data_IF_493246203551
#
_entry.id   IF_493246203551
#
_cell.length_a   1.000
_cell.length_b   1.000
_cell.length_c   1.000
_cell.angle_alpha   90.00
_cell.angle_beta   90.00
_cell.angle_gamma   90.00
#
_symmetry.space_group_name_H-M   'P 1'
#
loop_
_entity.id
_entity.type
_entity.pdbx_description
1 polymer ?
#
# COMPACT_ATOMS: atom_id res chain seq x y z
N UNK A 1 1.22 19.23 -25.18
CA UNK A 1 1.11 17.92 -25.47
C UNK A 1 -0.88 17.81 -25.31
N UNK A 2 -1.13 16.40 -25.78
CA UNK A 2 -2.75 16.28 -25.25
C UNK A 2 -2.41 14.51 -25.09
N UNK A 3 -3.43 14.75 -24.13
CA UNK A 3 -3.37 13.11 -23.52
C UNK A 3 -4.89 12.65 -23.04
N UNK A 4 -5.59 11.69 -23.25
CA UNK A 4 -6.67 11.08 -23.18
C UNK A 4 -7.05 11.08 -21.80
N UNK A 5 -6.11 10.75 -21.06
CA UNK A 5 -5.73 10.68 -19.37
C UNK A 5 -4.66 11.09 -18.81
N UNK A 6 -5.36 12.13 -18.11
CA UNK A 6 -3.86 12.34 -16.69
C UNK A 6 -3.99 12.11 -15.62
N UNK A 7 -2.91 11.02 -14.94
CA UNK A 7 -3.21 10.42 -13.50
C UNK A 7 -2.20 11.17 -12.51
N UNK A 8 -2.91 11.58 -11.36
CA UNK A 8 -2.04 12.82 -10.55
C UNK A 8 -1.62 11.76 -9.51
N UNK A 9 -0.57 11.19 -9.35
CA UNK A 9 0.33 10.11 -8.51
C UNK A 9 0.71 8.91 -9.41
N UNK A 10 2.01 8.27 -8.98
CA UNK A 10 2.56 7.40 -9.54
C UNK A 10 2.54 5.68 -8.03
N UNK A 11 1.85 6.44 -6.60
CA UNK A 11 1.41 4.78 -5.55
C UNK A 11 0.95 4.18 -6.19
N UNK A 12 0.44 3.09 -5.74
CA UNK A 12 0.32 1.80 -6.10
C UNK A 12 -1.13 1.84 -6.89
N UNK A 13 -1.80 2.83 -6.53
CA UNK A 13 -3.04 2.80 -7.06
C UNK A 13 -2.96 3.77 -7.94
N UNK A 14 -2.24 4.81 -8.41
CA UNK A 14 -2.18 5.72 -9.74
C UNK A 14 -1.43 4.77 -11.00
N UNK A 15 -0.46 4.08 -10.60
CA UNK A 15 0.30 2.63 -11.64
C UNK A 15 -0.50 1.78 -12.07
N UNK A 16 -1.75 1.53 -11.14
CA UNK A 16 -2.88 0.35 -11.45
C UNK A 16 -3.75 0.64 -12.41
N UNK A 17 -4.03 2.10 -12.04
CA UNK A 17 -4.79 2.65 -13.05
C UNK A 17 -4.11 2.76 -14.19
N UNK A 18 -2.90 3.79 -14.18
CA UNK A 18 -2.36 3.67 -15.45
C UNK A 18 -2.27 2.35 -16.75
N UNK A 19 -1.63 0.97 -15.72
CA UNK A 19 -1.48 -0.56 -16.09
C UNK A 19 -2.58 -0.72 -16.77
N UNK A 20 -3.67 -0.64 -15.67
CA UNK A 20 -5.47 -1.01 -16.38
C UNK A 20 -5.97 -0.47 -18.09
N UNK A 21 -5.85 0.58 -18.30
CA UNK A 21 -6.21 1.89 -19.31
C UNK A 21 -5.26 1.39 -19.68
N UNK A 22 -4.29 0.94 -19.86
CA UNK A 22 -3.00 1.15 -21.16
C UNK A 22 -3.41 -0.47 -21.89
N UNK A 23 -4.14 -1.49 -21.02
CA UNK A 23 -4.02 -2.20 -21.36
C UNK A 23 -5.32 -2.54 -21.74
N UNK A 24 -6.38 -1.94 -21.82
CA UNK A 24 -8.09 -2.16 -22.25
C UNK A 24 -8.66 -1.49 -23.54
N UNK A 25 -7.60 -0.13 -23.18
CA UNK A 25 -8.10 1.16 -24.03
C UNK A 25 -7.22 1.07 -24.96
N UNK A 26 -5.88 0.09 -26.12
CA UNK A 26 -5.08 -0.02 -26.28
C UNK A 26 -4.29 1.18 -27.13
N UNK A 27 -5.25 2.28 -27.76
CA UNK A 27 -4.44 3.50 -28.12
C UNK A 27 -4.60 4.68 -27.19
N UNK A 28 -4.89 4.87 -25.69
CA UNK A 28 -4.95 5.87 -24.90
C UNK A 28 -3.58 5.95 -24.66
N UNK A 29 -3.21 7.96 -24.62
CA UNK A 29 -1.87 8.23 -23.99
C UNK A 29 -2.27 8.83 -23.24
N UNK A 30 -1.98 8.31 -21.97
CA UNK A 30 -1.68 8.40 -20.29
C UNK A 30 -0.76 9.21 -19.82
N UNK A 31 -0.65 10.48 -19.03
CA UNK A 31 0.28 10.88 -18.38
C UNK A 31 0.44 10.75 -17.05
N UNK A 32 1.36 10.34 -16.67
CA UNK A 32 1.36 9.99 -15.25
C UNK A 32 2.33 10.80 -14.55
N UNK A 33 1.91 11.47 -13.32
CA UNK A 33 2.63 12.58 -12.96
C UNK A 33 2.56 12.44 -11.18
N UNK A 34 4.11 11.82 -10.95
CA UNK A 34 4.47 12.07 -9.50
C UNK A 34 5.72 13.25 -8.64
N UNK A 35 5.88 13.30 -7.69
CA UNK A 35 6.34 14.60 -6.96
C UNK A 35 7.56 14.04 -6.04
N UNK A 36 7.46 12.42 -6.25
CA UNK A 36 8.38 12.16 -5.58
C UNK A 36 9.16 10.96 -5.65
N UNK A 37 10.62 10.70 -5.51
CA UNK A 37 10.91 9.37 -5.62
C UNK A 37 10.12 8.25 -5.00
N UNK A 38 10.10 7.12 -5.65
CA UNK A 38 9.18 5.85 -5.15
C UNK A 38 9.30 5.32 -3.46
N UNK A 39 11.00 5.71 -3.26
CA UNK A 39 11.43 5.23 -1.88
C UNK A 39 10.67 6.10 -1.01
N UNK A 40 9.97 7.01 -1.38
CA UNK A 40 9.62 7.70 0.27
C UNK A 40 7.95 7.77 0.21
N UNK A 41 7.33 7.11 -0.57
CA UNK A 41 5.75 6.64 -0.55
C UNK A 41 5.54 6.04 0.20
N UNK A 42 4.54 5.96 0.50
CA UNK A 42 3.52 4.73 1.73
C UNK A 42 3.62 3.52 0.81
N UNK A 43 3.69 3.37 -0.48
CA UNK A 43 3.84 2.41 -1.77
C UNK A 43 4.95 1.59 -1.39
N UNK A 44 6.02 2.53 -1.31
CA UNK A 44 7.59 2.01 -1.43
C UNK A 44 7.81 1.33 -0.07
N UNK A 45 7.17 1.84 1.41
CA UNK A 45 7.33 0.97 2.33
C UNK A 45 6.06 0.26 3.04
N UNK A 46 4.95 -0.16 2.08
CA UNK A 46 3.86 -1.18 2.47
C UNK A 46 4.21 -2.76 2.38
N UNK A 47 3.95 -3.01 3.37
CA UNK A 47 4.47 -4.22 3.70
C UNK A 47 3.98 -5.70 2.19
N UNK A 48 3.08 -5.01 1.48
CA UNK A 48 2.62 -5.91 0.18
C UNK A 48 1.92 -6.90 0.33
N UNK A 49 1.38 -7.14 1.71
CA UNK A 49 0.68 -7.85 2.45
C UNK A 49 -1.00 -7.81 1.81
N UNK A 50 -1.56 -8.79 0.88
CA UNK A 50 -3.31 -8.81 0.49
C UNK A 50 -3.36 -10.04 1.00
N UNK A 51 -4.03 -9.33 2.66
CA UNK A 51 -5.06 -10.76 3.31
C UNK A 51 -6.19 -11.45 2.95
N UNK A 52 -6.49 -12.73 3.25
CA UNK A 52 -7.87 -13.32 2.73
C UNK A 52 -9.28 -12.35 3.71
N UNK A 53 -8.81 -11.25 4.45
CA UNK A 53 -9.94 -10.10 5.32
C UNK A 53 -10.46 -9.74 4.22
N UNK A 54 -11.77 -9.84 3.95
CA UNK A 54 -12.91 -9.02 3.19
C UNK A 54 -13.78 -8.15 3.95
N UNK A 55 -13.95 -8.02 5.20
CA UNK A 55 -15.08 -7.27 5.45
C UNK A 55 -16.14 -6.98 4.87
N UNK A 56 -16.91 -6.10 5.12
CA UNK A 56 -18.57 -6.13 4.33
C UNK A 56 -18.89 -5.50 3.37
N UNK A 57 -20.04 -5.65 2.77
CA UNK A 57 -20.03 -4.57 1.66
C UNK A 57 -18.88 -4.29 0.77
N UNK A 58 -19.05 -3.08 0.69
CA UNK A 58 -18.10 -2.83 -0.52
C UNK A 58 -16.81 -2.93 -0.33
N UNK A 59 -16.81 -2.91 0.63
CA UNK A 59 -15.00 -4.08 1.54
C UNK A 59 -14.55 -5.21 0.91
N UNK A 60 -15.59 -6.07 0.61
CA UNK A 60 -15.66 -7.60 0.38
C UNK A 60 -15.41 -7.32 -1.24
N UNK A 61 -16.49 -6.36 -1.66
CA UNK A 61 -16.59 -6.74 -3.22
C UNK A 61 -15.30 -6.38 -4.00
N UNK A 62 -14.61 -4.77 -3.20
CA UNK A 62 -13.39 -4.78 -3.46
C UNK A 62 -12.38 -6.02 -2.78
N UNK A 63 -12.35 -6.48 -1.79
CA UNK A 63 -11.48 -7.72 -1.61
C UNK A 63 -11.15 -9.06 -2.93
N UNK A 64 -12.68 -8.70 -2.68
CA UNK A 64 -12.61 -10.12 -4.12
C UNK A 64 -11.78 -9.91 -5.18
N UNK A 65 -12.48 -8.89 -6.11
CA UNK A 65 -11.43 -8.20 -7.02
C UNK A 65 -9.85 -8.15 -6.87
N UNK A 66 -9.52 -8.27 -5.88
CA UNK A 66 -8.43 -7.89 -5.68
C UNK A 66 -7.72 -9.70 -5.34
N UNK A 67 -7.44 -10.02 -4.82
CA UNK A 67 -7.66 -11.45 -4.60
C UNK A 67 -7.75 -12.31 -6.04
N UNK A 68 -8.90 -12.13 -6.56
CA UNK A 68 -8.68 -13.15 -8.60
C UNK A 68 -7.15 -12.06 -9.02
N UNK A 69 -7.31 -10.06 -8.90
CA UNK A 69 -6.23 -9.61 -9.54
C UNK A 69 -4.98 -10.30 -9.41
N UNK A 70 -4.60 -10.34 -7.83
CA UNK A 70 -3.04 -10.79 -7.28
C UNK A 70 -3.01 -12.18 -7.62
N UNK A 71 -4.22 -13.12 -7.66
CA UNK A 71 -3.98 -14.43 -7.75
C UNK A 71 -3.28 -14.70 -9.40
N UNK A 72 -4.00 -14.25 -10.39
CA UNK A 72 -3.53 -14.21 -11.76
C UNK A 72 -2.38 -13.87 -11.90
N UNK A 73 -1.71 -12.64 -11.36
CA UNK A 73 -0.05 -12.62 -10.78
C UNK A 73 0.92 -13.76 -10.24
N UNK A 74 0.14 -14.31 -9.50
CA UNK A 74 0.82 -15.19 -8.62
C UNK A 74 0.83 -16.72 -9.63
N UNK A 75 0.11 -17.06 -10.32
CA UNK A 75 0.58 -18.22 -11.37
C UNK A 75 0.94 -17.56 -12.46
N UNK A 76 1.52 -16.54 -13.02
CA UNK A 76 2.31 -15.72 -13.91
C UNK A 76 3.98 -15.80 -13.25
N UNK A 77 3.81 -16.07 -11.99
CA UNK A 77 5.27 -16.33 -11.15
C UNK A 77 5.65 -14.80 -11.55
N UNK A 78 5.37 -13.49 -11.28
CA UNK A 78 5.89 -12.49 -11.53
C UNK A 78 5.35 -11.54 -10.29
N UNK A 79 6.62 -11.00 -9.27
CA UNK A 79 5.93 -10.00 -8.72
C UNK A 79 4.96 -10.36 -7.44
N UNK A 80 3.94 -11.21 -7.30
CA UNK A 80 3.29 -11.28 -6.60
C UNK A 80 3.46 -13.09 -5.82
N UNK A 81 3.63 -13.70 -4.93
CA UNK A 81 3.51 -15.29 -4.54
C UNK A 81 2.11 -15.30 -3.38
N UNK A 82 2.01 -16.74 -3.32
CA UNK A 82 1.24 -16.84 -2.67
C UNK A 82 2.06 -17.01 -1.06
N UNK A 83 1.19 -17.13 0.18
CA UNK A 83 1.55 -17.72 1.32
C UNK A 83 0.28 -18.03 1.80
N UNK A 84 0.59 -18.91 3.35
CA UNK A 84 -0.40 -19.53 3.59
C UNK A 84 -0.85 -18.65 4.90
N UNK A 85 -2.09 -18.05 4.74
CA UNK A 85 -2.33 -17.02 6.12
C UNK A 85 -3.28 -17.71 7.41
N UNK A 86 -2.54 -17.25 8.51
CA UNK A 86 -3.21 -17.97 9.80
C UNK A 86 -2.96 -16.93 10.53
N UNK A 87 -4.10 -17.38 11.83
CA UNK A 87 -3.97 -16.31 12.88
C UNK A 87 -3.44 -16.77 14.51
N UNK A 88 -3.70 -16.43 15.49
CA UNK A 88 -3.57 -16.89 16.20
C UNK A 88 -4.56 -16.33 17.41
N UNK A 89 -5.48 -17.04 17.96
CA UNK A 89 -6.76 -16.14 18.38
C UNK A 89 -7.29 -17.28 19.28
N UNK A 90 -8.18 -17.62 20.61
CA UNK A 90 -8.98 -18.45 20.99
C UNK A 90 -9.79 -18.89 20.29
N UNK A 91 -10.83 -17.89 19.47
CA UNK A 91 -11.81 -18.63 18.72
C UNK A 91 -11.66 -18.26 17.19
N UNK A 92 -12.31 -18.81 16.33
CA UNK A 92 -12.13 -18.81 14.66
C UNK A 92 -12.78 -17.46 14.32
N UNK A 93 -13.65 -16.78 14.74
CA UNK A 93 -14.66 -15.35 14.12
C UNK A 93 -13.47 -14.48 14.84
N UNK A 94 -12.43 -14.35 16.00
CA UNK A 94 -11.29 -13.38 16.28
C UNK A 94 -10.62 -12.56 15.30
N UNK A 95 -10.44 -13.98 14.09
CA UNK A 95 -9.73 -13.33 12.58
C UNK A 95 -10.74 -11.94 12.08
N UNK A 96 -11.81 -12.21 12.17
CA UNK A 96 -12.82 -11.23 11.81
C UNK A 96 -13.34 -12.02 9.97
N UNK A 97 -14.19 -11.52 9.42
CA UNK A 97 -14.72 -11.98 8.21
C UNK A 97 -13.58 -12.22 7.10
N UNK A 98 -13.40 -13.59 7.01
CA UNK A 98 -12.49 -14.11 5.91
C UNK A 98 -13.09 -14.60 4.51
N UNK A 99 -12.63 -14.48 3.67
CA UNK A 99 -13.00 -15.47 2.31
C UNK A 99 -13.23 -17.02 2.65
N UNK A 100 -13.19 -17.61 3.41
CA UNK A 100 -13.30 -18.72 3.67
C UNK A 100 -13.35 -18.68 5.07
N UNK A 101 -13.76 -19.94 5.38
CA UNK A 101 -14.14 -20.74 6.77
C UNK A 101 -12.38 -20.89 7.24
N UNK A 102 -12.51 -20.47 8.77
CA UNK A 102 -11.19 -20.80 9.09
C UNK A 102 -11.03 -22.38 9.84
N UNK A 103 -9.82 -22.66 9.52
CA UNK A 103 -9.88 -24.20 10.00
C UNK A 103 -8.83 -24.42 11.35
N UNK A 104 -9.13 -24.69 12.38
CA UNK A 104 -7.62 -24.82 13.46
C UNK A 104 -6.94 -25.53 12.78
N UNK A 105 -5.52 -24.94 12.86
CA UNK A 105 -4.38 -26.44 12.81
C UNK A 105 -4.26 -26.86 13.57
N UNK A 106 -4.16 -28.49 13.29
CA UNK A 106 -3.34 -29.01 14.71
C UNK A 106 -2.21 -28.11 14.89
N UNK A 107 -1.91 -28.54 16.43
CA UNK A 107 -0.21 -27.95 16.90
C UNK A 107 0.93 -28.77 15.88
N UNK A 108 1.84 -27.71 15.63
CA UNK A 108 2.92 -28.12 14.67
C UNK A 108 3.86 -29.27 15.60
N UNK A 109 3.61 -30.50 14.67
CA UNK A 109 4.47 -31.41 15.13
C UNK A 109 5.64 -30.98 15.91
N UNK A 110 5.79 -31.41 17.03
CA UNK A 110 7.11 -30.58 18.31
C UNK A 110 8.56 -30.97 17.34
N UNK A 111 8.95 -31.18 16.58
CA UNK A 111 10.44 -31.93 15.47
C UNK A 111 10.45 -30.76 14.74
N UNK A 112 9.28 -29.65 14.36
CA UNK A 112 9.66 -28.17 13.92
C UNK A 112 9.84 -27.06 14.67
N UNK A 113 10.95 -26.55 14.80
CA UNK A 113 11.31 -24.90 15.56
C UNK A 113 10.03 -24.42 15.60
N UNK A 114 8.39 -24.41 15.78
CA UNK A 114 7.71 -23.94 16.07
C UNK A 114 7.91 -22.34 15.84
N UNK A 115 7.62 -21.32 14.72
CA UNK A 115 7.80 -20.22 14.41
C UNK A 115 6.40 -19.12 15.39
N UNK A 116 5.54 -19.98 15.71
CA UNK A 116 4.48 -19.32 16.54
C UNK A 116 4.85 -19.99 17.54
N UNK A 117 4.75 -19.54 18.68
CA UNK A 117 4.47 -19.82 20.47
C UNK A 117 3.08 -19.41 20.66
N UNK A 118 2.12 -20.29 21.27
CA UNK A 118 0.70 -20.20 21.14
C UNK A 118 0.66 -20.10 22.94
N UNK A 119 0.45 -18.69 22.70
CA UNK A 119 -0.23 -17.90 24.34
C UNK A 119 -1.28 -19.25 24.85
N UNK A 120 -1.69 -19.75 26.35
CA UNK A 120 -2.29 -20.21 27.17
C UNK A 120 -3.90 -20.20 26.48
N UNK A 121 -4.82 -21.04 25.79
CA UNK A 121 -6.09 -20.99 25.31
C UNK A 121 -6.04 -20.72 24.32
N UNK A 122 -5.04 -20.17 23.50
CA UNK A 122 -4.94 -19.84 22.23
C UNK A 122 -4.59 -20.97 21.24
N UNK A 123 -5.00 -20.95 19.67
CA UNK A 123 -5.41 -21.90 18.60
C UNK A 123 -4.63 -21.02 17.98
N UNK A 124 -3.73 -21.90 16.70
CA UNK A 124 -3.16 -21.31 15.26
C UNK A 124 -4.77 -21.91 14.31
N UNK A 125 -5.12 -20.88 13.37
CA UNK A 125 -6.28 -20.81 12.61
C UNK A 125 -5.88 -20.84 11.20
N UNK A 126 -6.10 -21.73 10.24
CA UNK A 126 -5.71 -21.10 8.98
C UNK A 126 -6.95 -20.23 8.45
N UNK A 127 -6.62 -19.05 8.09
CA UNK A 127 -7.41 -18.54 7.47
C UNK A 127 -7.39 -18.35 5.69
N UNK A 128 -6.69 -19.32 5.29
CA UNK A 128 -6.50 -19.21 3.80
C UNK A 128 -5.20 -18.69 2.92
N UNK A 129 -5.53 -17.85 2.08
CA UNK A 129 -4.62 -17.62 1.34
C UNK A 129 -3.90 -16.33 1.62
N UNK A 130 -3.04 -15.29 1.38
CA UNK A 130 -2.52 -14.22 1.33
C UNK A 130 -1.68 -14.03 0.25
N UNK A 131 -1.59 -13.25 -0.92
CA UNK A 131 -1.06 -12.64 -1.59
C UNK A 131 0.57 -11.47 -1.18
N UNK A 132 1.59 -12.01 -1.05
CA UNK A 132 2.39 -11.28 -0.91
C UNK A 132 3.03 -10.73 -2.56
N UNK A 133 2.90 -9.58 -2.73
CA UNK A 133 3.22 -8.39 -3.09
C UNK A 133 4.26 -7.79 -3.42
N UNK A 134 5.73 -8.03 -4.25
CA UNK A 134 6.69 -7.06 -4.43
C UNK A 134 5.78 -5.60 -5.12
N UNK A 135 5.39 -4.79 -4.13
CA UNK A 135 4.97 -3.51 -4.45
C UNK A 135 5.68 -2.18 -5.47
N UNK A 136 7.21 -2.31 -4.89
CA UNK A 136 8.15 -1.62 -6.08
C UNK A 136 8.51 -2.07 -7.49
N UNK A 137 8.31 -3.24 -7.46
CA UNK A 137 8.72 -3.84 -8.67
C UNK A 137 7.62 -4.16 -9.45
N UNK A 138 6.87 -4.19 -8.88
CA UNK A 138 5.09 -4.17 -9.38
C UNK A 138 5.03 -2.83 -9.97
N UNK A 139 4.82 -1.80 -9.35
CA UNK A 139 4.63 -0.41 -9.93
C UNK A 139 5.53 0.13 -11.16
N UNK A 140 6.48 -0.40 -10.93
CA UNK A 140 7.93 0.00 -11.65
C UNK A 140 7.32 -0.45 -12.99
N UNK A 141 6.84 -2.07 -13.21
CA UNK A 141 6.07 -2.87 -14.22
C UNK A 141 5.14 -2.09 -15.07
N UNK A 142 4.40 -1.40 -13.98
CA UNK A 142 3.13 -0.93 -14.25
C UNK A 142 3.75 0.51 -15.20
N UNK A 143 4.05 1.35 -14.76
CA UNK A 143 4.42 2.66 -14.87
C UNK A 143 5.66 2.67 -16.50
N UNK A 144 5.91 1.48 -16.87
CA UNK A 144 7.32 0.99 -17.73
C UNK A 144 6.67 0.08 -18.91
N UNK A 145 5.86 -0.88 -18.45
CA UNK A 145 4.97 -2.20 -18.86
C UNK A 145 4.35 -1.54 -20.40
N UNK A 146 3.60 -0.29 -20.54
CA UNK A 146 2.92 0.26 -22.14
C UNK A 146 3.41 1.35 -22.52
N UNK A 147 3.86 1.43 -23.87
CA UNK A 147 4.39 2.42 -24.97
C UNK A 147 3.48 3.80 -24.53
N UNK A 148 2.57 3.66 -24.46
CA UNK A 148 1.32 4.77 -23.95
C UNK A 148 1.39 5.17 -22.85
N UNK A 149 2.02 5.41 -21.50
CA UNK A 149 1.79 5.49 -20.57
C UNK A 149 3.66 6.38 -20.63
N UNK A 150 3.07 8.02 -20.61
CA UNK A 150 4.33 8.78 -19.89
C UNK A 150 4.46 9.20 -18.52
N UNK A 151 5.66 9.25 -18.36
CA UNK A 151 5.84 9.39 -16.72
C UNK A 151 6.25 10.81 -16.64
N UNK A 152 5.93 11.41 -16.00
CA UNK A 152 6.50 13.00 -16.01
C UNK A 152 6.99 12.58 -14.02
N UNK A 153 8.22 13.21 -14.12
CA UNK A 153 8.68 13.48 -12.51
C UNK A 153 8.57 14.57 -12.08
N UNK A 154 7.65 15.26 -11.74
CA UNK A 154 7.18 16.37 -11.57
C UNK A 154 6.07 16.56 -10.42
N UNK A 155 5.76 17.55 -9.59
CA UNK A 155 4.59 17.78 -8.73
C UNK A 155 3.79 18.57 -9.41
N UNK A 156 2.58 18.17 -9.66
CA UNK A 156 1.17 19.01 -10.12
C UNK A 156 0.99 19.96 -9.19
N UNK A 157 1.32 21.24 -9.60
CA UNK A 157 1.04 22.71 -8.96
C UNK A 157 -0.14 22.69 -8.82
N UNK A 158 -1.04 22.55 -9.82
CA UNK A 158 -2.45 23.83 -10.93
C UNK A 158 -3.25 22.31 -11.49
N UNK A 159 -4.21 22.42 -11.16
CA UNK A 159 -5.12 21.66 -12.51
C UNK A 159 -6.53 23.26 -12.80
N UNK A 160 -6.73 22.61 -13.71
CA UNK A 160 -7.75 23.52 -14.34
C UNK A 160 -8.63 23.07 -15.33
N UNK A 161 -10.07 22.88 -15.01
CA UNK A 161 -11.08 22.35 -16.04
C UNK A 161 -12.11 23.59 -17.49
N UNK A 162 -11.97 23.24 -18.33
CA UNK A 162 -12.61 24.20 -19.82
C UNK A 162 -13.06 23.30 -21.23
N UNK A 163 -13.81 23.89 -21.38
CA UNK A 163 -14.67 23.43 -22.53
C UNK A 163 -13.50 22.30 -23.36
N UNK A 164 -12.16 22.50 -23.48
CA UNK A 164 -11.45 21.43 -24.21
C UNK A 164 -10.37 20.58 -23.14
N UNK A 165 -10.64 20.24 -21.99
CA UNK A 165 -10.32 19.09 -21.39
C UNK A 165 -9.76 20.01 -20.18
N UNK A 166 -8.89 18.95 -19.44
CA UNK A 166 -7.93 19.45 -18.25
C UNK A 166 -6.70 20.28 -18.52
N UNK A 167 -6.10 21.16 -17.77
CA UNK A 167 -4.94 21.67 -18.18
C UNK A 167 -4.26 21.21 -16.95
N UNK A 168 -2.88 20.34 -16.96
CA UNK A 168 -2.17 20.21 -15.88
C UNK A 168 -1.01 20.67 -15.83
N UNK A 169 -0.73 21.61 -15.00
CA UNK A 169 0.64 22.36 -14.76
C UNK A 169 1.01 21.73 -13.46
N UNK A 170 2.46 21.53 -14.39
CA UNK A 170 3.81 20.89 -13.47
C UNK A 170 4.87 21.97 -13.58
N UNK A 171 6.37 22.12 -12.83
CA UNK A 171 7.42 22.80 -13.17
C UNK A 171 8.08 22.19 -14.38
N UNK A 172 8.13 23.15 -15.67
CA UNK A 172 8.43 22.67 -16.75
C UNK A 172 7.42 22.14 -17.88
N UNK A 173 6.55 21.79 -17.34
CA UNK A 173 5.52 21.09 -18.24
C UNK A 173 4.19 21.37 -18.17
N UNK A 174 3.59 21.80 -19.24
CA UNK A 174 2.15 21.84 -19.03
C UNK A 174 1.10 21.55 -20.27
N UNK A 175 0.28 20.53 -19.78
CA UNK A 175 -0.13 19.66 -21.04
C UNK A 175 -1.49 19.60 -20.86
N UNK A 176 -2.53 19.06 -21.45
CA UNK A 176 -3.97 19.09 -21.74
C UNK A 176 -4.74 17.40 -21.66
N UNK A 177 -5.28 16.80 -20.80
CA UNK A 177 -6.02 15.91 -20.94
C UNK A 177 -7.82 15.65 -20.87
N UNK A 178 -7.84 14.68 -21.33
CA UNK A 178 -9.08 14.90 -21.60
C UNK A 178 -9.95 14.07 -20.23
N UNK A 179 -9.85 13.31 -19.84
CA UNK A 179 -9.75 13.11 -18.28
C UNK A 179 -9.13 13.13 -17.70
N UNK A 180 -9.52 13.74 -16.22
CA UNK A 180 -8.17 13.68 -15.10
C UNK A 180 -8.42 12.46 -13.51
N UNK A 181 -7.05 11.83 -13.25
CA UNK A 181 -7.30 10.90 -12.25
C UNK A 181 -6.42 11.37 -10.93
N UNK A 182 -7.03 11.70 -9.62
CA UNK A 182 -5.80 12.44 -9.08
C UNK A 182 -5.87 10.73 -7.99
N UNK A 183 -4.69 10.20 -7.84
CA UNK A 183 -4.25 9.17 -6.72
C UNK A 183 -3.09 9.38 -6.12
N UNK A 184 -3.10 10.02 -5.60
CA UNK A 184 -1.94 11.53 -4.78
C UNK A 184 -2.09 10.65 -3.27
N UNK A 185 -2.50 10.02 -2.93
CA UNK A 185 -2.65 8.99 -1.85
C UNK A 185 -3.16 10.29 -0.47
N UNK A 186 -2.10 10.69 0.59
CA UNK A 186 -2.37 11.20 2.18
C UNK A 186 -2.43 13.13 1.69
N UNK A 187 -2.14 13.19 0.35
CA UNK A 187 -1.93 14.36 0.04
C UNK A 187 -3.15 15.15 -0.06
N UNK A 188 -2.82 16.53 0.02
CA UNK A 188 -4.26 17.11 -0.23
C UNK A 188 -5.06 17.41 -1.73
N UNK A 189 -6.08 17.97 -1.85
CA UNK A 189 -6.16 18.66 -3.29
C UNK A 189 -5.34 19.40 -3.56
N UNK A 190 -5.40 19.69 -5.03
CA UNK A 190 -4.77 20.59 -5.94
C UNK A 190 -4.99 21.62 -6.27
N UNK A 191 -4.73 22.72 -5.84
CA UNK A 191 -5.28 24.02 -6.54
C UNK A 191 -6.21 24.04 -8.24
N UNK A 192 -7.06 24.58 -7.78
CA UNK A 192 -7.92 24.50 -8.96
C UNK A 192 -8.86 23.30 -9.48
N UNK A 193 -9.08 22.24 -8.61
CA UNK A 193 -9.78 21.52 -8.52
C UNK A 193 -10.72 21.63 -7.92
N UNK A 194 -12.62 21.94 -9.28
CA UNK A 194 -13.56 22.67 -9.12
C UNK A 194 -14.71 21.61 -8.64
N UNK A 195 -14.82 22.12 -7.46
CA UNK A 195 -16.07 21.61 -6.34
C UNK A 195 -15.43 20.26 -5.83
N UNK A 196 -16.62 19.90 -4.60
CA UNK A 196 -16.57 19.04 -3.44
C UNK A 196 -15.48 18.53 -3.09
N UNK A 197 -15.40 18.72 -2.01
CA UNK A 197 -14.16 18.48 -1.11
C UNK A 197 -13.77 16.32 -1.13
N UNK A 198 -13.38 16.23 -2.39
CA UNK A 198 -13.21 15.24 -2.75
C UNK A 198 -11.94 14.22 -1.58
N UNK A 199 -11.92 15.23 -0.39
CA UNK A 199 -10.78 14.83 0.11
C UNK A 199 -11.03 15.31 1.61
N UNK A 200 -11.67 16.38 1.95
CA UNK A 200 -12.03 17.16 3.26
C UNK A 200 -12.59 15.59 4.48
N UNK A 201 -12.70 14.75 4.40
CA UNK A 201 -12.84 13.48 5.21
C UNK A 201 -11.75 12.81 5.37
N UNK A 202 -10.40 12.96 4.38
CA UNK A 202 -9.16 11.95 4.42
C UNK A 202 -8.78 12.64 5.94
N UNK A 203 -8.45 11.85 6.94
CA UNK A 203 -7.70 11.94 7.89
C UNK A 203 -6.02 11.34 7.58
N UNK A 204 -4.76 11.79 8.01
CA UNK A 204 -3.77 11.28 7.78
C UNK A 204 -3.23 10.41 8.91
N UNK A 205 -2.46 9.24 9.07
CA UNK A 205 -2.29 8.05 10.17
C UNK A 205 -1.08 7.83 9.59
N UNK A 206 -0.10 7.62 10.95
CA UNK A 206 1.61 7.20 10.77
C UNK A 206 0.60 5.47 10.42
N UNK A 207 1.56 4.85 9.73
CA UNK A 207 1.73 3.65 9.25
C UNK A 207 3.10 3.10 9.89
N UNK A 208 3.28 2.26 10.39
CA UNK A 208 4.67 1.77 11.33
C UNK A 208 4.30 0.20 10.77
N UNK A 209 5.65 -0.72 10.07
CA UNK A 209 6.00 -1.49 10.15
C UNK A 209 7.53 -2.02 10.53
N UNK A 210 8.48 -3.33 10.89
CA UNK A 210 9.58 -2.98 11.17
C UNK A 210 10.19 -4.39 10.14
N UNK A 211 11.44 -4.10 9.04
CA UNK A 211 12.08 -5.31 8.79
C UNK A 211 12.83 -6.02 10.37
N UNK A 212 12.25 -7.62 10.49
CA UNK A 212 13.00 -8.08 11.30
C UNK A 212 13.86 -9.34 10.36
N UNK A 213 15.26 -8.94 11.34
CA UNK A 213 16.35 -9.87 10.35
C UNK A 213 16.18 -11.24 10.86
N UNK A 214 15.96 -11.80 9.76
CA UNK A 214 15.58 -13.50 9.66
C UNK A 214 17.08 -14.21 10.01
N UNK A 215 18.51 -13.73 10.41
CA UNK A 215 19.61 -14.87 9.69
C UNK A 215 19.60 -15.61 11.19
N UNK A 216 18.86 -15.58 12.00
CA UNK A 216 18.51 -17.06 13.40
C UNK A 216 17.70 -17.61 12.64
N UNK A 217 16.46 -16.89 11.68
CA UNK A 217 15.18 -18.03 11.50
C UNK A 217 14.83 -17.53 9.69
N UNK A 218 15.67 -17.63 8.65
CA UNK A 218 15.08 -17.53 7.44
C UNK A 218 13.46 -18.17 7.22
N UNK A 219 13.13 -17.01 6.23
CA UNK A 219 11.63 -17.78 6.02
C UNK A 219 11.98 -18.63 5.26
N UNK A 220 11.06 -19.98 5.87
CA UNK A 220 10.89 -21.01 4.32
C UNK A 220 10.09 -20.18 3.83
N UNK A 221 10.56 -21.34 2.50
CA UNK A 221 9.34 -20.94 1.21
C UNK A 221 8.25 -21.20 1.11
N UNK A 222 7.16 -21.56 1.84
CA UNK A 222 5.92 -21.88 2.17
C UNK A 222 5.80 -21.06 3.79
N UNK A 223 6.15 -20.35 4.25
CA UNK A 223 6.15 -19.73 5.43
C UNK A 223 5.04 -18.76 5.44
N UNK A 224 4.17 -18.61 6.18
CA UNK A 224 2.90 -18.01 6.44
C UNK A 224 3.00 -16.90 6.39
N UNK A 225 2.09 -16.10 6.50
CA UNK A 225 1.61 -14.80 7.06
C UNK A 225 0.89 -14.90 8.26
N UNK A 226 1.68 -14.29 9.34
CA UNK A 226 0.89 -14.82 11.00
C UNK A 226 0.35 -13.77 11.12
N UNK A 227 -1.32 -13.25 11.45
CA UNK A 227 -1.85 -12.49 11.84
C UNK A 227 -2.36 -13.00 13.39
N UNK A 228 -2.02 -11.63 14.48
CA UNK A 228 -2.26 -11.35 15.89
C UNK A 228 -3.67 -10.04 16.16
N UNK A 229 -5.27 -10.88 16.05
CA UNK A 229 -6.11 -9.91 15.93
C UNK A 229 -5.83 -8.97 17.06
N UNK A 230 -5.69 -9.55 18.38
CA UNK A 230 -6.10 -8.89 19.51
C UNK A 230 -4.75 -7.57 19.44
N UNK A 231 -4.14 -7.54 18.95
CA UNK A 231 -2.60 -6.51 18.63
C UNK A 231 -2.68 -5.91 17.40
N UNK A 232 -3.68 -6.40 16.67
CA UNK A 232 -4.07 -5.44 15.18
C UNK A 232 -2.51 -5.73 14.28
N UNK A 233 -1.55 -6.70 14.62
CA UNK A 233 -0.24 -7.01 13.83
C UNK A 233 -0.43 -7.80 13.21
N UNK A 234 0.79 -8.28 12.35
CA UNK A 234 0.57 -9.28 11.48
C UNK A 234 2.84 -9.72 11.32
N UNK A 235 2.87 -10.32 11.42
CA UNK A 235 4.03 -10.85 11.00
C UNK A 235 3.78 -11.42 9.17
N UNK A 236 4.85 -11.26 8.35
CA UNK A 236 5.11 -11.17 6.92
C UNK A 236 6.54 -12.00 6.54
N UNK A 237 6.77 -13.12 5.96
CA UNK A 237 7.79 -13.19 5.11
C UNK A 237 8.63 -12.32 3.86
N UNK A 238 9.76 -12.05 3.80
CA UNK A 238 10.27 -11.20 3.14
C UNK A 238 11.45 -12.03 2.47
N UNK A 239 10.98 -12.62 1.84
CA UNK A 239 12.12 -13.53 1.28
C UNK A 239 13.11 -13.13 0.05
N UNK A 240 13.47 -11.94 -0.27
CA UNK A 240 13.85 -11.29 -1.10
C UNK A 240 14.82 -10.57 -0.24
N UNK A 241 14.86 -10.59 1.00
CA UNK A 241 15.70 -10.35 2.18
C UNK A 241 16.04 -11.64 3.18
N UNK A 242 15.60 -12.44 3.02
CA UNK A 242 15.96 -13.76 3.79
C UNK A 242 15.37 -13.39 5.45
N UNK A 243 14.63 -12.23 5.61
CA UNK A 243 13.81 -11.84 6.08
C UNK A 243 12.44 -11.67 6.93
N UNK A 244 12.06 -11.20 7.64
CA UNK A 244 10.45 -10.86 8.18
C UNK A 244 9.83 -9.23 8.10
N UNK A 245 8.59 -9.50 8.30
CA UNK A 245 8.00 -7.94 8.00
C UNK A 245 7.27 -8.14 9.31
N UNK A 246 7.71 -7.46 10.49
CA UNK A 246 6.40 -7.17 11.37
C UNK A 246 5.86 -5.80 11.31
N UNK A 247 4.25 -5.52 11.16
CA UNK A 247 3.41 -4.62 11.13
C UNK A 247 2.62 -4.50 11.69
N UNK A 248 2.44 -3.35 12.75
CA UNK A 248 1.82 -3.11 13.76
C UNK A 248 0.88 -2.08 13.72
N UNK A 249 -0.46 -1.51 14.45
CA UNK A 249 -1.27 -0.74 14.09
C UNK A 249 -0.64 0.65 15.17
N UNK A 250 -0.45 1.71 14.44
CA UNK A 250 0.13 2.85 15.28
C UNK A 250 -1.00 3.53 15.71
N UNK A 251 -1.57 4.43 16.19
CA UNK A 251 -2.41 4.98 16.62
C UNK A 251 -2.00 7.02 16.58
N UNK A 252 -0.91 7.43 16.06
CA UNK A 252 -0.57 8.71 15.38
C UNK A 252 -1.67 8.96 14.26
N UNK A 253 -2.02 9.95 14.88
CA UNK A 253 -3.34 10.31 13.69
C UNK A 253 -2.63 11.65 13.37
N UNK A 254 -3.18 12.66 12.17
CA UNK A 254 -3.08 14.21 12.14
C UNK A 254 -1.63 14.44 11.41
N UNK A 255 -0.75 13.41 11.06
CA UNK A 255 0.77 13.55 10.85
C UNK A 255 0.76 14.11 9.55
N UNK A 256 1.37 15.01 9.32
CA UNK A 256 1.42 15.81 7.87
C UNK A 256 1.91 14.68 6.57
N UNK A 257 1.15 15.07 5.88
CA UNK A 257 1.22 14.37 4.25
C UNK A 257 2.96 14.63 4.21
N UNK A 258 3.85 13.62 4.15
CA UNK A 258 5.25 13.32 3.05
C UNK A 258 6.20 13.82 4.64
N UNK A 259 5.45 13.55 5.85
CA UNK A 259 6.29 14.04 7.19
C UNK A 259 7.32 12.61 7.31
N UNK A 260 8.07 12.69 7.59
CA UNK A 260 9.64 12.02 8.12
C UNK A 260 8.80 11.67 9.20
N UNK A 261 8.50 10.55 9.65
CA UNK A 261 8.04 9.91 10.76
C UNK A 261 8.58 8.73 11.38
N UNK A 262 8.93 9.04 12.34
CA UNK A 262 9.44 7.87 13.09
C UNK A 262 8.62 6.83 14.33
N UNK A 263 8.99 5.12 14.71
CA UNK A 263 8.41 4.96 15.11
C UNK A 263 8.30 5.59 16.82
N UNK A 264 7.36 5.41 17.59
CA UNK A 264 7.61 5.67 18.81
C UNK A 264 8.12 4.61 19.66
N UNK A 265 8.76 5.18 21.29
CA UNK A 265 9.47 4.29 22.05
C UNK A 265 8.20 2.91 22.67
N UNK A 266 6.88 3.55 22.54
CA UNK A 266 5.38 2.56 23.02
C UNK A 266 5.76 1.35 21.27
N UNK A 267 5.74 1.96 20.27
CA UNK A 267 5.73 1.14 19.40
C UNK A 267 6.85 0.19 19.02
N UNK A 268 7.97 0.43 19.54
CA UNK A 268 8.78 -0.38 19.53
C UNK A 268 9.15 -1.11 20.17
N UNK A 269 8.50 -0.85 21.97
CA UNK A 269 8.15 -1.88 23.25
C UNK A 269 7.50 -2.71 22.17
N UNK A 270 6.01 -2.21 21.90
CA UNK A 270 5.02 -3.32 21.34
C UNK A 270 6.07 -4.45 20.35
N UNK A 271 6.12 -4.16 19.01
CA UNK A 271 6.81 -4.51 18.54
C UNK A 271 8.29 -5.93 19.27
N UNK A 272 9.11 -5.26 20.00
CA UNK A 272 9.80 -6.62 20.64
C UNK A 272 8.64 -7.37 21.59
N UNK A 273 7.47 -7.04 22.18
CA UNK A 273 6.57 -7.64 23.00
C UNK A 273 5.80 -8.87 22.21
N UNK A 274 5.75 -8.43 20.88
CA UNK A 274 4.78 -9.38 19.96
C UNK A 274 5.84 -10.18 19.25
N UNK A 275 7.29 -9.95 19.10
CA UNK A 275 8.55 -10.87 18.94
C UNK A 275 8.36 -11.89 20.00
N UNK A 276 8.55 -11.62 21.58
CA UNK A 276 9.25 -12.47 22.31
C UNK A 276 7.87 -13.34 22.63
N UNK A 277 6.63 -12.61 22.95
CA UNK A 277 5.50 -13.36 23.26
C UNK A 277 5.00 -14.52 22.12
N UNK A 278 5.37 -13.97 20.99
CA UNK A 278 4.63 -15.06 19.72
C UNK A 278 5.63 -15.80 19.16
N UNK A 279 6.75 -15.17 19.02
CA UNK A 279 7.87 -15.56 17.45
C UNK A 279 9.17 -15.73 18.37
N UNK A 280 9.67 -16.67 19.74
CA UNK A 280 10.61 -16.49 20.32
C UNK A 280 11.81 -16.30 19.25
N UNK A 281 11.53 -17.26 18.24
CA UNK A 281 12.75 -17.56 17.53
C UNK A 281 13.26 -16.30 16.78
N UNK A 282 12.73 -15.11 16.64
CA UNK A 282 13.00 -14.26 16.15
C UNK A 282 13.29 -12.38 17.38
N UNK A 283 13.36 -13.11 18.76
CA UNK A 283 13.54 -12.25 19.67
C UNK A 283 14.49 -11.17 19.53
N UNK A 284 15.92 -11.70 19.79
CA UNK A 284 16.59 -11.09 19.34
C UNK A 284 17.21 -10.44 17.88
N UNK A 285 16.18 -10.40 17.17
CA UNK A 285 16.03 -10.19 15.58
C UNK A 285 16.30 -8.63 15.79
N UNK A 286 17.20 -8.11 14.72
CA UNK A 286 17.47 -6.64 14.82
C UNK A 286 16.29 -6.11 14.18
N UNK A 287 15.76 -4.69 14.72
CA UNK A 287 14.49 -4.29 13.70
C UNK A 287 14.65 -2.97 13.11
N UNK A 288 14.88 -2.89 12.00
CA UNK A 288 14.77 -1.69 11.20
C UNK A 288 13.30 -0.98 11.11
N UNK A 289 13.15 0.07 11.09
CA UNK A 289 12.26 0.68 11.01
C UNK A 289 11.52 1.13 9.46
N UNK A 290 10.29 0.88 9.19
CA UNK A 290 9.62 1.59 7.78
C UNK A 290 8.27 1.98 7.91
N UNK A 291 8.32 3.36 8.44
CA UNK A 291 7.23 4.09 8.59
C UNK A 291 7.12 5.32 7.32
N UNK A 292 5.30 5.37 7.07
CA UNK A 292 4.93 6.43 6.28
C UNK A 292 4.06 7.18 6.89
N UNK A 293 2.84 8.17 5.86
CA UNK A 293 1.98 8.71 6.43
C UNK A 293 1.17 8.18 5.50
N UNK A 294 -0.31 7.85 5.54
CA UNK A 294 -1.27 7.44 4.66
C UNK A 294 -2.92 7.99 4.66
N UNK A 295 -3.49 8.32 3.83
CA UNK A 295 -4.84 8.89 3.84
C UNK A 295 -5.63 7.17 4.52
N UNK A 296 -6.82 7.85 5.50
CA UNK A 296 -7.64 7.24 6.16
C UNK A 296 -8.92 8.33 5.88
N UNK A 297 -10.11 7.63 6.01
CA UNK A 297 -11.63 7.86 5.70
C UNK A 297 -11.82 7.41 6.46
N UNK A 298 -12.74 7.93 7.50
CA UNK A 298 -13.95 7.74 9.06
C UNK A 298 -14.27 5.91 9.44
N UNK A 299 -15.15 5.54 8.21
CA UNK A 299 -15.60 4.56 7.98
C UNK A 299 -14.39 3.19 7.61
N UNK A 300 -12.74 3.91 6.98
CA UNK A 300 -11.85 3.00 6.06
C UNK A 300 -12.28 2.44 5.01
N UNK A 301 -13.39 2.81 4.16
CA UNK A 301 -13.78 2.92 2.86
C UNK A 301 -12.88 3.94 1.97
N UNK A 302 -12.14 3.50 1.14
CA UNK A 302 -11.76 3.95 0.06
C UNK A 302 -12.60 4.48 -1.03
N UNK A 303 -12.66 6.14 -1.64
CA UNK A 303 -13.76 6.65 -1.93
C UNK A 303 -12.86 6.93 -3.37
N UNK A 304 -13.78 6.95 -4.50
CA UNK A 304 -14.08 7.80 -6.20
C UNK A 304 -14.64 8.72 -5.74
N UNK A 305 -14.19 9.82 -6.07
CA UNK A 305 -15.06 11.14 -6.04
C UNK A 305 -14.70 12.14 -7.21
N UNK A 306 -16.17 12.84 -7.32
CA UNK A 306 -15.64 13.39 -8.69
C UNK A 306 -14.86 14.39 -8.24
N UNK A 307 -13.98 15.17 -8.86
CA UNK A 307 -13.69 16.63 -8.72
C UNK A 307 -13.87 17.59 -10.30
N UNK A 308 -14.53 17.72 -11.05
CA UNK A 308 -14.82 17.98 -11.71
C UNK A 308 -15.81 17.49 -12.78
N UNK A 309 -15.72 18.02 -14.08
CA UNK A 309 -16.54 16.89 -15.29
C UNK A 309 -15.33 16.08 -15.53
N UNK A 310 -15.66 14.90 -16.15
CA UNK A 310 -14.79 13.92 -16.29
C UNK A 310 -13.54 14.20 -15.66
N UNK A 311 -13.40 14.39 -13.97
CA UNK A 311 -12.91 14.14 -13.02
C UNK A 311 -12.69 13.72 -11.72
N UNK A 312 -11.96 12.72 -11.92
CA UNK A 312 -12.08 11.99 -10.21
C UNK A 312 -10.91 11.76 -9.40
N UNK A 313 -11.04 11.73 -7.89
CA UNK A 313 -10.15 11.50 -7.17
C UNK A 313 -10.29 9.99 -5.87
N UNK A 314 -9.26 9.51 -6.13
CA UNK A 314 -9.29 8.09 -5.09
C UNK A 314 -8.44 8.71 -4.58
N UNK A 315 -9.31 8.33 -2.66
CA UNK A 315 -8.43 8.59 -2.03
C UNK A 315 -8.64 7.80 -0.41
N UNK A 316 -8.24 8.00 0.04
CA UNK A 316 -8.82 7.27 2.00
C UNK A 316 -8.26 5.74 1.43
N UNK A 317 -7.48 5.39 1.10
CA UNK A 317 -6.89 3.67 0.96
C UNK A 317 -6.88 3.08 2.84
N UNK A 318 -6.83 3.73 3.38
CA UNK A 318 -6.97 3.29 5.22
C UNK A 318 -5.65 2.18 5.31
N UNK A 319 -4.71 2.28 5.22
CA UNK A 319 -3.80 0.88 4.99
C UNK A 319 -3.81 0.10 4.37
N UNK A 320 -4.67 -0.04 3.22
CA UNK A 320 -4.88 -1.04 2.36
C UNK A 320 -4.47 -1.03 1.32
N UNK A 321 -3.95 0.47 0.21
CA UNK A 321 -3.99 0.69 -0.71
C UNK A 321 -3.27 -0.10 -1.72
N UNK A 322 -2.51 -1.35 -0.87
CA UNK A 322 -1.93 -2.51 -1.88
C UNK A 322 -3.56 -3.30 -2.62
N UNK A 323 -4.32 -3.67 -1.57
CA UNK A 323 -5.39 -4.53 -1.54
C UNK A 323 -6.16 -3.90 -2.37
N UNK A 324 -6.79 -2.64 -2.12
CA UNK A 324 -7.60 -2.32 -2.83
C UNK A 324 -7.57 -1.60 -4.33
N UNK A 325 -6.30 -1.27 -4.24
CA UNK A 325 -5.68 -0.70 -5.99
C UNK A 325 -6.53 -1.18 -7.34
N UNK A 326 -6.58 -2.79 -7.78
CA UNK A 326 -6.67 -3.35 -9.04
C UNK A 326 -8.74 -3.27 -8.59
N UNK A 327 -9.19 -2.77 -7.62
CA UNK A 327 -10.56 -2.78 -8.00
C UNK A 327 -10.58 -1.17 -7.69
N UNK A 328 -10.26 -0.18 -7.30
CA UNK A 328 -10.44 1.17 -7.18
C UNK A 328 -9.81 1.39 -8.93
N UNK A 329 -8.72 0.92 -9.45
CA UNK A 329 -8.42 0.60 -10.58
C UNK A 329 -9.62 1.05 -11.67
N UNK A 330 -10.12 -0.06 -11.61
CA UNK A 330 -11.88 -0.27 -11.68
C UNK A 330 -12.84 0.66 -11.99
N UNK A 331 -13.28 1.00 -10.51
CA UNK A 331 -14.21 1.84 -10.33
C UNK A 331 -13.66 3.69 -10.95
N UNK A 332 -12.68 3.83 -10.83
CA UNK A 332 -12.04 5.12 -11.78
C UNK A 332 -11.91 5.47 -13.18
N UNK A 333 -11.60 4.37 -13.78
CA UNK A 333 -11.92 4.15 -14.75
C UNK A 333 -13.20 3.98 -15.47
N UNK A 334 -14.05 3.28 -14.69
CA UNK A 334 -15.44 3.27 -14.68
C UNK A 334 -15.96 5.19 -14.50
N UNK A 335 -15.64 5.61 -13.90
CA UNK A 335 -16.10 6.90 -12.99
C UNK A 335 -15.68 8.04 -14.52
N UNK A 336 -14.43 8.12 -15.09
CA UNK A 336 -14.16 8.57 -16.11
C UNK A 336 -14.52 8.81 -17.84
N UNK A 337 -16.12 7.10 -17.62
CA UNK A 337 -16.42 6.68 -18.94
C UNK A 337 -15.40 5.97 -19.65
N UNK A 338 -14.64 4.95 -19.09
CA UNK A 338 -13.52 4.28 -19.39
C UNK A 338 -14.13 2.81 -18.73
N UNK A 339 -15.24 2.31 -19.04
CA UNK A 339 -15.08 1.16 -18.49
C UNK A 339 -14.79 -0.08 -18.89
N UNK A 340 -14.55 -0.63 -18.26
CA UNK A 340 -13.97 -1.99 -19.04
C UNK A 340 -14.81 -3.01 -17.87
N UNK A 341 -15.16 -4.24 -18.24
CA UNK A 341 -15.52 -5.16 -17.48
C UNK A 341 -14.07 -5.96 -17.64
N UNK A 342 -13.76 -6.26 -16.11
CA UNK A 342 -13.03 -7.60 -15.98
C UNK A 342 -13.18 -9.08 -16.29
N UNK A 343 -12.68 -9.20 -17.37
CA UNK A 343 -12.51 -10.62 -18.06
C UNK A 343 -11.76 -11.26 -17.34
N UNK A 344 -12.36 -12.53 -16.57
CA UNK A 344 -11.71 -13.50 -16.00
C UNK A 344 -10.71 -14.18 -16.63
N UNK A 345 -10.12 -13.77 -17.98
CA UNK A 345 -9.32 -14.54 -18.67
C UNK A 345 -8.57 -13.35 -18.74
N UNK A 346 -8.71 -11.96 -18.98
CA UNK A 346 -7.73 -10.62 -19.29
C UNK A 346 -7.11 -10.40 -17.88
N UNK A 347 -7.88 -10.64 -16.44
CA UNK A 347 -6.96 -9.99 -15.17
C UNK A 347 -5.48 -10.61 -15.14
N UNK A 348 -5.28 -11.37 -16.30
CA UNK A 348 -4.11 -12.07 -15.90
C UNK A 348 -3.08 -11.48 -17.25
N UNK A 349 -2.11 -10.73 -16.96
CA UNK A 349 -1.61 -10.20 -17.67
C UNK A 349 -0.65 -11.41 -18.47
N UNK A 350 -0.41 -11.79 -19.90
CA UNK A 350 1.25 -12.44 -20.35
C UNK A 350 2.21 -12.05 -19.32
N UNK A 351 2.82 -12.46 -18.73
CA UNK A 351 3.99 -12.40 -17.55
C UNK A 351 5.06 -11.63 -18.89
N UNK A 352 5.69 -10.23 -18.71
CA UNK A 352 7.07 -10.57 -19.35
C UNK A 352 7.77 -11.37 -18.93
N UNK A 353 8.61 -11.52 -19.93
CA UNK A 353 9.88 -12.61 -19.67
C UNK A 353 10.42 -12.50 -18.39
N UNK A 354 10.08 -12.73 -17.64
CA UNK A 354 10.84 -12.71 -15.84
C UNK A 354 12.14 -12.91 -15.95
N UNK A 355 13.22 -11.73 -16.47
CA UNK A 355 14.68 -11.94 -16.59
C UNK A 355 14.79 -12.47 -15.01
N UNK A 356 15.37 -13.34 -14.78
CA UNK A 356 15.83 -13.84 -13.38
C UNK A 356 16.93 -12.98 -13.48
N UNK A 357 16.55 -11.82 -12.57
CA UNK A 357 17.63 -10.69 -12.12
C UNK A 357 18.62 -10.80 -10.71
N UNK A 358 19.53 -12.69 -10.66
CA UNK A 358 19.89 -12.37 -9.67
C UNK A 358 20.96 -11.11 -9.31
N UNK A 359 20.32 -10.12 -8.98
CA UNK A 359 21.32 -9.38 -7.76
C UNK A 359 20.66 -8.33 -7.06
N UNK A 360 20.73 -8.78 -5.34
CA UNK A 360 20.55 -7.28 -4.94
C UNK A 360 20.75 -6.16 -4.94
N UNK A 361 19.83 -5.43 -5.25
CA UNK A 361 20.06 -3.76 -5.13
C UNK A 361 21.12 -3.60 -3.77
N UNK A 362 22.11 -2.66 -4.31
CA UNK A 362 23.12 -2.26 -2.69
C UNK A 362 22.29 -1.77 -1.72
N UNK A 363 22.23 -1.92 -0.58
CA UNK A 363 22.01 -1.40 0.86
C UNK A 363 21.93 0.46 0.81
N UNK A 364 21.22 1.06 0.65
CA UNK A 364 21.54 2.57 1.08
C UNK A 364 21.01 2.29 2.39
N UNK A 365 22.48 2.48 3.30
CA UNK A 365 22.33 2.67 4.39
C UNK A 365 22.89 4.04 4.62
N UNK A 366 21.90 5.32 4.31
CA UNK A 366 22.43 6.75 5.11
C UNK A 366 21.89 6.69 6.07
N UNK A 367 22.92 7.45 7.26
CA UNK A 367 22.48 7.53 8.45
C UNK A 367 21.39 8.65 8.69
N UNK A 368 20.90 8.49 9.05
CA UNK A 368 19.56 9.05 9.77
C UNK A 368 20.16 10.30 10.81
N UNK A 369 20.36 11.26 10.79
CA UNK A 369 20.31 12.06 12.06
C UNK A 369 19.41 12.21 12.77
N UNK A 370 19.25 12.43 14.00
CA UNK A 370 18.11 12.92 14.52
C UNK A 370 17.42 14.36 14.71
N UNK A 371 16.32 14.53 13.90
CA UNK A 371 16.17 16.34 14.49
C UNK A 371 15.76 16.46 15.37
N UNK A 372 16.06 17.22 16.50
CA UNK A 372 15.88 17.70 17.95
C UNK A 372 14.94 18.97 17.59
N UNK A 373 13.76 19.07 18.57
CA UNK A 373 12.96 19.71 18.23
C UNK A 373 13.41 21.04 18.64
N UNK A 374 12.81 22.18 17.71
CA UNK A 374 13.20 23.38 18.54
C UNK A 374 12.19 23.45 19.29
N UNK A 375 12.93 24.20 20.16
CA UNK A 375 12.41 24.89 21.78
C UNK A 375 11.50 26.38 20.82
N UNK A 376 10.82 26.49 21.46
CA UNK A 376 9.69 27.75 21.10
C UNK A 376 10.73 29.40 22.25
N UNK A 377 11.03 29.73 21.56
CA UNK A 377 11.68 31.24 21.98
C UNK A 377 10.63 31.75 23.10
N UNK A 378 11.76 31.83 23.69
CA UNK A 378 10.82 33.05 24.87
C UNK A 378 10.38 34.43 24.07
N UNK A 379 9.72 35.08 24.72
CA UNK A 379 9.16 36.28 24.10
C UNK A 379 9.96 37.35 24.81
N UNK A 380 10.90 38.36 23.79
CA UNK A 380 11.57 39.15 24.05
C UNK A 380 10.51 40.59 24.90
N UNK A 381 10.92 40.76 25.72
CA UNK A 381 9.90 42.12 26.34
C UNK A 381 10.15 43.25 25.85
N UNK A 382 9.74 44.38 25.85
CA UNK A 382 9.80 45.88 25.10
C UNK A 382 10.73 46.59 26.27
N UNK A 383 11.28 47.51 26.09
CA UNK A 383 11.86 48.41 27.15
C UNK A 383 10.65 49.18 27.56
N UNK A 384 10.92 49.23 28.76
CA UNK A 384 9.83 50.98 29.56
C UNK A 384 10.23 52.01 29.57
N UNK A 385 9.86 53.23 29.41
CA UNK A 385 9.86 54.49 29.13
C UNK A 385 11.33 54.71 29.84
#
# INVERSE_FOLDING_TARGET
MRFDLAIIGAGVTGATIAHVAARHAGALRIAVFDARPAVQTATALSAGVVTPFCGSGARRARSLVAHAYYGAWARAGCYVRAAPFTFVADAPDAGGPLLAPPVADDPPDRGATPLVALPAGARLWRGGRAWLVDVPRLVAHYLTGARTVERFDAPVTHVTRDAGGWTVVAPGVTLRADRLIRASGPWPAIDGEAGVDAGTDIVTKKIVAFDVDGRGLPPPADAPVVYLPDAQAFLAPVHARRGWLLSITSHAWGCAAGARVAPSADERALAHALLDRHFPGLRDAHLAARTAVDGYTADRNPRVAPIGRDGFAVAGASGSGVRFAPALAYEALAAVGLPFEPDAATTAPEPPPCHRADKPAASLTESVQPCIPNSPGSPSHPPSP
#
